data_IF_989947706766
#
_entry.id   IF_989947706766
#
_cell.length_a   1.000
_cell.length_b   1.000
_cell.length_c   1.000
_cell.angle_alpha   90.00
_cell.angle_beta   90.00
_cell.angle_gamma   90.00
#
_symmetry.space_group_name_H-M   'P 1'
#
loop_
_entity.id
_entity.type
_entity.pdbx_description
1 polymer ?
#
# COMPACT_ATOMS: atom_id res chain seq x y z
N UNK A 1 -18.27 -62.28 -27.83
CA UNK A 1 -16.92 -61.53 -27.36
C UNK A 1 -16.69 -60.44 -27.18
N UNK A 2 -16.52 -59.69 -26.23
CA UNK A 2 -16.56 -58.68 -25.72
C UNK A 2 -15.05 -58.69 -25.01
N UNK A 3 -14.21 -57.61 -25.38
CA UNK A 3 -12.84 -57.91 -24.29
C UNK A 3 -13.06 -56.34 -23.80
N UNK A 4 -12.84 -56.41 -22.56
CA UNK A 4 -12.62 -55.52 -22.06
C UNK A 4 -11.21 -54.73 -22.10
N UNK A 5 -10.77 -53.74 -22.15
CA UNK A 5 -9.46 -53.14 -22.28
C UNK A 5 -9.47 -52.29 -21.12
N UNK A 6 -8.60 -52.53 -20.29
CA UNK A 6 -7.90 -52.25 -18.89
C UNK A 6 -7.19 -51.13 -19.47
N UNK A 7 -7.64 -49.68 -19.25
CA UNK A 7 -6.94 -48.37 -19.56
C UNK A 7 -6.96 -48.62 -17.99
N UNK A 8 -5.41 -49.10 -17.43
CA UNK A 8 -4.68 -48.27 -15.84
C UNK A 8 -4.26 -46.65 -16.17
N UNK A 9 -4.99 -45.53 -16.48
CA UNK A 9 -4.56 -44.25 -16.54
C UNK A 9 -4.23 -44.05 -15.28
N UNK A 10 -2.80 -43.99 -14.67
CA UNK A 10 -1.95 -43.73 -12.94
C UNK A 10 -2.48 -42.53 -12.88
N UNK A 11 -2.19 -41.93 -11.97
CA UNK A 11 -2.31 -40.95 -11.14
C UNK A 11 -1.55 -40.10 -11.59
N UNK A 12 -1.96 -38.89 -12.32
CA UNK A 12 -1.28 -37.93 -12.86
C UNK A 12 0.08 -37.29 -12.11
N UNK A 13 -0.40 -36.82 -10.27
CA UNK A 13 0.29 -36.57 -9.43
C UNK A 13 1.75 -37.17 -9.44
N UNK A 14 1.63 -38.49 -10.02
CA UNK A 14 3.11 -39.12 -10.07
C UNK A 14 4.31 -38.34 -11.46
N UNK A 15 3.35 -37.70 -11.93
CA UNK A 15 4.73 -37.01 -12.98
C UNK A 15 5.23 -35.50 -12.74
N UNK A 16 4.15 -35.03 -11.46
CA UNK A 16 4.61 -33.79 -11.09
C UNK A 16 6.23 -34.06 -9.70
N UNK A 17 6.66 -35.25 -9.63
CA UNK A 17 7.44 -35.76 -8.87
C UNK A 17 8.73 -35.84 -9.93
N UNK A 18 8.80 -35.96 -11.29
CA UNK A 18 9.64 -36.19 -12.00
C UNK A 18 10.33 -34.73 -11.84
N UNK A 19 11.51 -35.57 -11.52
CA UNK A 19 12.91 -34.54 -11.37
C UNK A 19 13.57 -34.50 -12.93
N UNK A 20 12.46 -34.00 -14.07
CA UNK A 20 13.42 -33.51 -14.64
C UNK A 20 14.07 -31.89 -14.64
N UNK A 21 15.61 -32.31 -15.13
CA UNK A 21 16.31 -31.16 -15.09
C UNK A 21 15.37 -29.80 -15.21
N UNK A 22 14.70 -28.96 -14.41
CA UNK A 22 14.34 -27.76 -14.89
C UNK A 22 15.04 -27.10 -15.02
N UNK A 23 15.60 -26.46 -16.05
CA UNK A 23 16.39 -25.08 -16.63
C UNK A 23 15.97 -24.00 -15.78
N UNK A 24 16.72 -23.80 -14.58
CA UNK A 24 15.96 -22.54 -14.13
C UNK A 24 16.06 -21.41 -15.46
N UNK A 25 14.67 -20.68 -15.41
CA UNK A 25 14.90 -19.73 -16.28
C UNK A 25 15.75 -18.38 -15.90
N UNK A 26 16.47 -18.37 -17.32
CA UNK A 26 17.74 -17.14 -16.95
C UNK A 26 16.84 -15.80 -16.86
N UNK A 27 17.53 -15.06 -16.24
CA UNK A 27 16.72 -14.11 -15.06
C UNK A 27 17.30 -12.94 -16.15
N UNK A 28 16.26 -12.62 -17.39
CA UNK A 28 16.36 -11.81 -18.55
C UNK A 28 16.78 -10.16 -18.43
N UNK A 29 16.03 -9.41 -17.21
CA UNK A 29 15.93 -8.37 -16.19
C UNK A 29 16.31 -8.78 -14.35
N UNK A 30 16.82 -8.06 -14.01
CA UNK A 30 16.52 -7.75 -12.06
C UNK A 30 15.30 -7.30 -11.83
N UNK A 31 14.83 -8.08 -11.49
CA UNK A 31 13.37 -7.22 -10.78
C UNK A 31 13.71 -6.45 -9.98
N UNK A 32 12.62 -5.29 -10.01
CA UNK A 32 12.35 -4.64 -9.46
C UNK A 32 12.75 -4.50 -7.54
N UNK A 33 12.94 -5.75 -7.39
CA UNK A 33 13.14 -6.40 -6.18
C UNK A 33 14.14 -5.77 -4.83
N UNK A 34 14.60 -4.27 -5.62
CA UNK A 34 15.62 -3.42 -4.38
C UNK A 34 14.89 -2.32 -4.39
N UNK A 35 14.32 -1.72 -5.03
CA UNK A 35 13.22 -0.70 -5.38
C UNK A 35 12.19 -1.16 -4.31
N UNK A 36 11.59 -0.09 -3.56
CA UNK A 36 10.02 0.10 -2.96
C UNK A 36 9.60 0.17 -4.61
N UNK A 37 8.09 0.05 -4.87
CA UNK A 37 7.16 0.41 -5.40
C UNK A 37 7.05 1.75 -5.86
N UNK A 38 6.13 2.25 -4.53
CA UNK A 38 5.77 3.23 -4.37
C UNK A 38 6.21 4.32 -3.24
N UNK A 39 6.39 5.90 -3.69
CA UNK A 39 6.67 6.40 -2.22
C UNK A 39 5.25 7.37 -2.39
N UNK A 40 5.41 7.74 -0.87
CA UNK A 40 3.85 8.46 -0.59
C UNK A 40 4.34 10.01 0.39
N UNK A 41 3.66 11.05 0.31
CA UNK A 41 3.99 12.15 1.25
C UNK A 41 2.55 12.86 1.32
N UNK A 42 2.44 12.73 2.59
CA UNK A 42 1.10 13.10 3.56
C UNK A 42 1.38 14.78 3.91
N UNK A 43 0.25 15.22 3.47
CA UNK A 43 0.63 16.91 4.06
C UNK A 43 -0.78 17.08 5.25
N UNK A 44 -0.29 17.37 6.17
CA UNK A 44 -1.20 17.91 7.24
C UNK A 44 -1.07 18.93 8.05
N UNK A 45 -1.84 20.15 7.94
CA UNK A 45 -1.89 21.42 8.43
C UNK A 45 -0.37 22.05 7.84
N UNK A 46 -0.14 22.03 6.85
CA UNK A 46 1.52 22.27 6.65
C UNK A 46 2.79 21.32 6.81
N UNK A 47 2.15 20.55 8.00
CA UNK A 47 3.45 19.31 7.99
C UNK A 47 3.75 18.49 7.17
N UNK A 48 4.49 18.02 6.55
CA UNK A 48 4.61 16.80 5.29
C UNK A 48 5.42 15.79 6.14
N UNK A 49 4.76 14.45 5.97
CA UNK A 49 5.46 13.25 6.27
C UNK A 49 5.69 12.69 4.89
N UNK A 50 6.95 11.52 4.87
CA UNK A 50 7.30 11.02 3.52
C UNK A 50 7.71 10.05 4.44
N UNK A 51 7.31 8.86 2.90
CA UNK A 51 7.68 7.13 3.19
C UNK A 51 7.65 6.57 1.92
N UNK A 52 8.70 5.30 2.25
CA UNK A 52 7.89 4.61 0.97
C UNK A 52 7.46 3.63 1.43
N UNK A 53 6.82 2.26 0.37
CA UNK A 53 6.08 1.12 0.63
C UNK A 53 6.78 0.02 1.23
N UNK A 54 6.15 -0.62 2.48
CA UNK A 54 7.17 -1.53 3.43
C UNK A 54 7.72 -2.50 2.52
N UNK A 55 8.75 -3.30 2.70
CA UNK A 55 9.05 -4.25 1.80
C UNK A 55 9.82 -5.23 2.47
N UNK A 56 10.04 -5.16 3.21
CA UNK A 56 10.85 -6.07 4.39
C UNK A 56 9.54 -7.40 4.46
N UNK A 57 9.97 -8.58 5.06
CA UNK A 57 8.82 -9.49 5.08
C UNK A 57 8.41 -9.50 6.63
N UNK A 58 8.63 -8.57 7.67
CA UNK A 58 7.75 -8.12 8.34
C UNK A 58 7.30 -7.41 8.27
N UNK A 59 5.85 -7.18 8.78
CA UNK A 59 4.61 -6.00 8.05
C UNK A 59 4.64 -4.46 9.20
N UNK A 60 4.72 -3.82 8.62
CA UNK A 60 4.93 -2.72 9.52
C UNK A 60 3.67 -2.02 10.63
N UNK A 61 4.69 -1.66 11.70
CA UNK A 61 3.08 -1.82 13.31
C UNK A 61 2.84 -0.60 12.66
N UNK A 62 1.54 -1.08 12.72
CA UNK A 62 0.01 0.10 12.49
C UNK A 62 -0.37 0.76 13.76
N UNK A 63 -0.59 1.88 13.47
CA UNK A 63 -1.24 2.66 14.65
C UNK A 63 -3.12 1.22 14.70
N UNK A 64 -3.80 1.31 15.87
CA UNK A 64 -4.57 0.15 16.29
C UNK A 64 -5.99 0.50 15.08
N UNK A 65 -6.10 1.97 15.43
CA UNK A 65 -7.41 2.27 14.74
C UNK A 65 -7.41 1.92 12.81
N UNK A 66 -5.83 1.89 12.49
CA UNK A 66 -5.43 2.06 10.96
C UNK A 66 -5.96 -0.44 10.77
N UNK A 67 -5.03 -0.34 11.87
CA UNK A 67 -5.34 -1.72 11.83
C UNK A 67 -6.32 -2.67 12.64
N UNK A 68 -7.41 -2.17 13.00
CA UNK A 68 -8.70 -2.57 12.96
C UNK A 68 -9.68 -2.43 11.38
N UNK A 69 -9.27 -0.89 11.49
CA UNK A 69 -9.90 -0.70 10.07
C UNK A 69 -9.85 -1.81 8.63
N UNK A 70 -8.50 -1.89 8.45
CA UNK A 70 -7.97 -2.74 7.47
C UNK A 70 -8.48 -4.32 7.78
N UNK A 71 -8.43 -4.60 9.15
CA UNK A 71 -8.89 -6.27 9.61
C UNK A 71 -10.37 -6.32 9.36
N UNK A 72 -11.64 -5.27 9.25
CA UNK A 72 -12.50 -5.18 8.95
C UNK A 72 -13.21 -5.30 7.30
N UNK A 73 -12.37 -5.41 6.31
CA UNK A 73 -12.35 -5.10 4.72
C UNK A 73 -13.15 -6.05 4.49
N UNK A 74 -13.70 -6.08 3.41
CA UNK A 74 -14.43 -7.11 3.21
C UNK A 74 -13.63 -8.04 2.18
N UNK A 75 -13.15 -9.26 1.35
CA UNK A 75 -13.28 -9.52 0.23
C UNK A 75 -12.59 -8.84 -0.92
N UNK A 76 -13.97 -7.90 -0.98
CA UNK A 76 -13.98 -7.67 -2.54
C UNK A 76 -13.12 -5.39 -2.12
N UNK A 77 -12.31 -5.97 -0.83
CA UNK A 77 -11.59 -4.36 -0.57
C UNK A 77 -10.46 -4.62 -0.47
N UNK A 78 -10.07 -6.03 -0.13
CA UNK A 78 -8.30 -5.74 0.57
C UNK A 78 -7.96 -6.51 -0.77
N UNK A 79 -5.95 -6.05 -0.55
CA UNK A 79 -5.41 -6.64 -1.48
C UNK A 79 -4.39 -7.11 -0.76
N UNK A 80 -3.69 -7.91 -1.54
CA UNK A 80 -2.48 -9.05 -1.06
C UNK A 80 -1.89 -8.43 0.02
N UNK A 81 -1.05 -7.00 -0.45
CA UNK A 81 -0.01 -6.22 0.63
C UNK A 81 -0.96 -5.40 1.42
N UNK A 82 -2.00 -5.37 1.53
CA UNK A 82 -2.89 -4.51 2.66
C UNK A 82 -2.01 -4.10 3.91
N UNK A 83 -1.99 -3.05 4.22
CA UNK A 83 -1.04 -2.61 5.37
C UNK A 83 0.33 -2.09 5.02
N UNK A 84 0.67 -2.91 3.94
CA UNK A 84 2.20 -2.37 3.57
C UNK A 84 2.41 -0.97 2.45
N UNK A 85 0.98 -0.72 2.00
CA UNK A 85 1.23 0.58 1.40
C UNK A 85 1.62 1.93 2.36
N UNK A 86 2.68 2.66 1.51
CA UNK A 86 3.32 4.39 1.96
C UNK A 86 1.70 5.11 2.88
N UNK A 87 0.24 4.75 1.98
CA UNK A 87 -0.53 5.68 2.78
C UNK A 87 -0.88 4.86 4.09
N UNK A 88 -1.07 3.55 4.36
CA UNK A 88 -1.28 3.35 5.69
C UNK A 88 0.16 3.28 6.91
N UNK A 89 1.10 3.46 6.57
CA UNK A 89 1.97 3.74 7.30
C UNK A 89 1.92 5.14 7.68
N UNK A 90 1.98 6.14 6.58
CA UNK A 90 1.91 7.44 6.79
C UNK A 90 0.31 7.97 7.73
N UNK A 91 -0.35 7.36 7.64
CA UNK A 91 -1.95 7.72 8.41
C UNK A 91 -1.17 7.11 10.20
N UNK A 92 -0.75 5.70 10.20
CA UNK A 92 -0.54 5.14 11.19
C UNK A 92 0.39 6.03 12.06
N UNK A 93 1.40 6.70 11.37
CA UNK A 93 2.75 7.57 12.18
C UNK A 93 1.75 8.64 12.56
N UNK A 94 1.07 9.32 11.79
CA UNK A 94 0.55 10.51 11.97
C UNK A 94 -0.57 10.66 13.16
N UNK A 95 -1.18 9.43 13.18
CA UNK A 95 -2.14 9.06 14.59
C UNK A 95 -1.04 8.70 15.73
N UNK A 96 -0.24 7.65 15.92
CA UNK A 96 0.29 7.68 16.95
C UNK A 96 1.65 8.81 17.44
N UNK A 97 1.47 10.00 16.42
CA UNK A 97 2.33 11.43 16.69
C UNK A 97 1.35 11.88 17.74
N UNK A 98 -0.32 12.44 16.63
CA UNK A 98 -1.00 13.17 17.37
C UNK A 98 -1.87 12.49 18.72
N UNK A 99 -1.52 10.79 19.16
CA UNK A 99 -2.00 10.44 20.32
C UNK A 99 -0.56 10.53 21.47
N UNK A 100 0.53 10.63 20.38
CA UNK A 100 1.73 11.24 21.52
C UNK A 100 1.35 12.32 21.88
N UNK A 101 0.93 13.32 21.29
CA UNK A 101 1.04 14.58 21.45
C UNK A 101 -0.25 15.04 22.56
N UNK A 102 -0.94 14.28 22.97
CA UNK A 102 -2.08 14.65 23.99
C UNK A 102 -1.93 14.58 25.00
N UNK A 103 -2.45 15.04 25.98
CA UNK A 103 -2.12 15.54 27.61
C UNK A 103 -1.64 14.06 27.79
N UNK A 104 -1.31 13.61 29.54
CA UNK A 104 -1.29 12.41 30.32
C UNK A 104 -2.25 11.75 30.36
N UNK A 105 -3.37 13.09 30.88
CA UNK A 105 -4.65 12.37 30.99
C UNK A 105 -5.65 11.89 30.06
N UNK A 106 -5.46 12.58 29.04
CA UNK A 106 -6.09 11.71 27.81
C UNK A 106 -5.36 11.00 26.85
N UNK A 107 -4.06 10.74 27.16
CA UNK A 107 -3.25 9.36 26.78
C UNK A 107 -3.75 8.01 27.26
N UNK A 108 -4.58 8.27 28.47
CA UNK A 108 -4.79 7.25 29.18
C UNK A 108 -6.13 6.33 28.48
N UNK A 109 -6.70 7.06 27.70
CA UNK A 109 -7.45 6.47 26.68
C UNK A 109 -7.15 6.22 25.39
N UNK A 110 -7.62 5.20 25.05
CA UNK A 110 -7.12 5.14 23.26
C UNK A 110 -7.58 6.12 22.55
N UNK A 111 -7.11 6.82 21.02
CA UNK A 111 -7.91 7.48 20.48
C UNK A 111 -8.71 7.23 19.97
N UNK A 112 -9.92 7.83 19.70
CA UNK A 112 -11.17 7.06 19.01
C UNK A 112 -11.03 7.63 17.68
N UNK A 113 -11.97 7.18 17.07
CA UNK A 113 -12.30 7.05 15.43
C UNK A 113 -12.60 9.14 15.05
N UNK A 114 -13.12 9.31 16.03
CA UNK A 114 -13.93 10.82 15.86
C UNK A 114 -12.63 12.02 15.98
N UNK A 115 -11.37 11.70 17.00
CA UNK A 115 -10.34 11.99 17.66
C UNK A 115 -9.11 11.91 15.87
N UNK A 116 -9.26 10.87 15.36
CA UNK A 116 -8.46 10.20 14.37
C UNK A 116 -8.93 10.95 12.89
N UNK A 117 -10.11 11.49 12.76
CA UNK A 117 -10.48 12.29 11.67
C UNK A 117 -10.20 13.79 11.62
N UNK A 118 -10.35 13.97 13.33
CA UNK A 118 -9.95 15.40 13.51
C UNK A 118 -8.53 15.60 13.16
N UNK A 119 -7.89 14.79 13.85
CA UNK A 119 -6.09 14.74 13.56
C UNK A 119 -5.99 14.91 11.72
N UNK A 120 -6.42 14.30 11.37
CA UNK A 120 -6.67 14.40 9.89
C UNK A 120 -7.28 15.45 9.02
N UNK A 121 -7.63 16.22 9.49
CA UNK A 121 -8.76 17.39 9.30
C UNK A 121 -7.96 17.64 8.05
N UNK A 122 -8.71 18.03 6.79
CA UNK A 122 -8.09 18.51 5.38
C UNK A 122 -6.61 18.52 5.36
N UNK A 123 -6.38 16.59 5.79
CA UNK A 123 -5.23 15.90 5.07
C UNK A 123 -4.88 15.86 3.66
N UNK A 124 -3.92 15.55 2.86
CA UNK A 124 -3.78 15.56 1.49
C UNK A 124 -2.82 14.68 1.36
N UNK A 125 -3.05 13.23 0.35
CA UNK A 125 -1.74 12.53 0.41
C UNK A 125 -1.47 12.52 -1.50
N UNK A 126 -0.09 11.88 -1.59
CA UNK A 126 0.13 11.99 -3.13
C UNK A 126 1.31 10.75 -2.61
N UNK A 127 1.09 9.94 -4.18
CA UNK A 127 2.12 8.75 -4.02
C UNK A 127 2.36 8.87 -5.69
N UNK A 128 3.62 8.19 -5.78
CA UNK A 128 4.30 7.81 -7.08
C UNK A 128 4.66 7.21 -7.43
N UNK A 129 5.09 6.49 -8.15
CA UNK A 129 6.33 5.37 -8.63
C UNK A 129 7.34 5.54 -8.92
N UNK A 130 8.09 4.57 -8.17
CA UNK A 130 9.21 4.28 -8.06
C UNK A 130 9.28 2.97 -9.18
N UNK A 131 10.53 3.37 -10.07
CA UNK A 131 11.38 2.25 -10.68
C UNK A 131 12.34 2.64 -11.58
N UNK A 132 13.41 1.41 -11.68
CA UNK A 132 14.72 1.76 -12.42
C UNK A 132 14.23 3.31 -13.21
N UNK A 133 15.68 3.51 -13.64
CA UNK A 133 16.78 4.64 -14.24
C UNK A 133 15.81 4.30 -16.20
N UNK A 134 14.97 5.44 -16.85
CA UNK A 134 14.97 5.06 -18.27
C UNK A 134 13.41 4.10 -18.09
N UNK A 135 12.14 4.42 -17.00
CA UNK A 135 11.77 3.64 -17.06
C UNK A 135 10.58 4.90 -17.02
N UNK A 136 9.58 5.10 -18.36
CA UNK A 136 8.81 6.49 -18.26
C UNK A 136 7.29 6.21 -17.09
N UNK A 137 7.44 5.42 -16.48
CA UNK A 137 6.26 5.50 -15.13
C UNK A 137 7.33 5.73 -14.16
N UNK A 138 8.69 5.93 -13.98
CA UNK A 138 9.31 6.65 -12.91
C UNK A 138 8.54 7.87 -12.63
N UNK A 139 8.10 8.18 -11.45
CA UNK A 139 7.80 9.53 -11.02
C UNK A 139 6.28 9.61 -10.97
N UNK A 140 5.28 8.94 -12.19
CA UNK A 140 3.98 9.34 -12.31
C UNK A 140 3.46 9.24 -11.28
N UNK A 141 2.29 9.57 -11.57
CA UNK A 141 1.02 9.41 -10.12
C UNK A 141 0.34 7.94 -9.67
N UNK A 142 0.73 7.52 -8.15
CA UNK A 142 0.65 6.23 -8.07
C UNK A 142 -0.76 6.20 -7.17
N UNK A 143 -1.92 6.07 -7.91
CA UNK A 143 -3.61 6.02 -7.40
C UNK A 143 -3.36 5.27 -6.24
N UNK A 144 -4.14 5.68 -5.09
CA UNK A 144 -4.54 4.19 -3.86
C UNK A 144 -4.70 3.03 -4.47
N UNK A 145 -4.41 2.13 -4.17
CA UNK A 145 -5.23 0.72 -3.77
C UNK A 145 -6.51 0.72 -3.07
N UNK A 146 -7.25 -0.69 -3.30
CA UNK A 146 -8.65 -0.24 -3.15
C UNK A 146 -8.38 -0.71 -1.71
N UNK A 147 -8.19 -0.94 -0.90
CA UNK A 147 -7.74 -1.20 0.53
C UNK A 147 -7.72 0.34 1.17
N UNK A 148 -6.33 0.97 0.27
CA UNK A 148 -6.34 2.25 0.59
C UNK A 148 -7.39 3.62 0.06
N UNK A 149 -8.19 3.28 -0.36
CA UNK A 149 -8.83 4.28 -1.31
C UNK A 149 -10.15 3.92 -0.06
N UNK A 150 -10.46 2.83 0.45
CA UNK A 150 -11.34 2.88 1.35
C UNK A 150 -10.90 3.66 2.90
N UNK A 151 -9.47 3.19 2.94
CA UNK A 151 -9.17 3.75 4.26
C UNK A 151 -8.79 5.32 4.52
N UNK A 152 -8.55 6.05 3.20
CA UNK A 152 -8.41 7.58 2.88
C UNK A 152 -9.79 7.74 3.29
N UNK A 153 -10.80 7.14 2.59
CA UNK A 153 -12.15 7.62 2.44
C UNK A 153 -12.50 7.93 3.94
N UNK A 154 -12.43 6.71 4.58
CA UNK A 154 -12.96 6.70 6.12
C UNK A 154 -12.48 7.57 7.42
N UNK A 155 -11.37 7.58 6.73
CA UNK A 155 -10.61 9.11 8.00
C UNK A 155 -10.25 10.39 7.04
N UNK A 156 -11.49 10.79 5.85
CA UNK A 156 -11.64 11.98 5.51
C UNK A 156 -10.23 12.54 4.70
N UNK A 157 -9.30 11.91 4.36
CA UNK A 157 -8.17 11.88 3.41
C UNK A 157 -8.20 11.69 2.33
N UNK A 158 -7.74 13.33 1.38
CA UNK A 158 -7.67 13.40 0.56
C UNK A 158 -6.91 13.30 -0.79
N UNK A 159 -6.37 11.65 -1.42
CA UNK A 159 -5.62 11.70 -2.64
C UNK A 159 -5.70 12.64 -3.50
N UNK A 160 -4.76 13.61 -4.07
CA UNK A 160 -4.10 13.86 -4.71
C UNK A 160 -2.91 13.81 -6.01
N UNK A 161 -3.37 13.97 -7.24
CA UNK A 161 -2.54 14.01 -8.14
C UNK A 161 -2.03 15.44 -8.56
N UNK A 162 -0.75 15.39 -7.97
CA UNK A 162 -0.01 16.81 -8.48
C UNK A 162 0.39 17.27 -9.95
N UNK A 163 0.52 16.16 -10.90
CA UNK A 163 0.86 16.37 -12.07
C UNK A 163 -0.08 17.36 -13.09
N UNK A 164 -0.91 17.53 -12.27
CA UNK A 164 -2.24 18.47 -12.97
C UNK A 164 -2.05 19.46 -12.18
N UNK A 165 -1.41 20.15 -10.66
CA UNK A 165 -1.74 21.11 -10.58
C UNK A 165 -0.30 21.88 -10.60
N UNK A 166 0.96 21.97 -10.90
CA UNK A 166 1.69 21.83 -11.51
C UNK A 166 1.64 22.80 -12.36
N UNK A 167 0.71 23.39 -13.36
CA UNK A 167 -0.31 24.12 -14.41
C UNK A 167 -0.16 25.57 -13.57
N UNK A 168 -0.65 25.84 -12.94
CA UNK A 168 -1.41 26.84 -12.25
C UNK A 168 -0.75 27.72 -11.68
N UNK A 169 -0.09 28.31 -11.06
CA UNK A 169 0.71 29.31 -10.32
C UNK A 169 2.07 29.72 -10.87
N UNK A 170 1.41 30.47 -12.02
CA UNK A 170 2.77 31.39 -12.47
C UNK A 170 2.20 32.27 -13.37
N UNK A 171 1.14 33.09 -13.03
CA UNK A 171 0.61 34.48 -13.81
C UNK A 171 0.76 35.79 -12.95
N UNK A 172 2.11 35.98 -12.95
CA UNK A 172 2.41 37.41 -12.32
C UNK A 172 1.26 38.39 -12.59
N UNK A 173 1.42 38.98 -11.15
CA UNK A 173 1.19 40.83 -11.45
C UNK A 173 2.34 41.45 -11.93
N UNK A 174 1.71 41.97 -13.09
CA UNK A 174 2.59 42.89 -13.37
C UNK A 174 1.67 44.45 -13.50
#
# INVERSE_FOLDING_TARGET
MHSAQTVTSGDPRLTWSATGTSRTPRLIHRRDGILPAVAAALSVRGETLTCTAGKGDQPPVLHPLVQDFLDALTSGQRERFTGRCPEAILLSRHLTAAETGRSKRAQRKPLTNGEARRALKHARITARRIREDGDPLHGSYAPPCRSCSALLSHFGVRPVDLTSTGAATTAEKG
#
